data_IF_012470717955
#
_entry.id   IF_012470717955
#
_cell.length_a   1.000
_cell.length_b   1.000
_cell.length_c   1.000
_cell.angle_alpha   90.00
_cell.angle_beta   90.00
_cell.angle_gamma   90.00
#
_symmetry.space_group_name_H-M   'P 1'
#
loop_
_entity.id
_entity.type
_entity.pdbx_description
1 polymer ?
#
# COMPACT_ATOMS: atom_id res chain seq x y z
N UNK A 1 -38.05 -24.96 46.82
CA UNK A 1 -39.01 -25.54 46.23
C UNK A 1 -39.55 -25.60 45.09
N UNK A 2 -39.06 -26.80 44.68
CA UNK A 2 -39.79 -28.03 43.74
C UNK A 2 -40.85 -27.06 42.66
N UNK A 3 -40.85 -27.90 41.70
CA UNK A 3 -40.25 -29.28 40.90
C UNK A 3 -40.41 -29.22 39.51
N UNK A 4 -39.61 -29.91 38.53
CA UNK A 4 -40.08 -31.34 37.73
C UNK A 4 -40.89 -30.27 36.53
N UNK A 5 -40.61 -31.43 35.36
CA UNK A 5 -39.93 -32.76 34.54
C UNK A 5 -40.53 -32.20 33.29
N UNK A 6 -39.42 -32.70 32.34
CA UNK A 6 -39.09 -33.57 31.83
C UNK A 6 -40.34 -34.32 30.42
N UNK A 7 -39.88 -34.80 29.39
CA UNK A 7 -39.52 -36.23 28.86
C UNK A 7 -39.67 -36.23 27.50
N UNK A 8 -38.49 -36.39 26.71
CA UNK A 8 -37.77 -37.61 25.90
C UNK A 8 -38.42 -38.05 24.52
N UNK A 9 -37.94 -37.81 23.30
CA UNK A 9 -37.07 -39.21 23.36
C UNK A 9 -36.01 -39.19 21.91
N UNK A 10 -35.32 -39.85 21.49
CA UNK A 10 -34.41 -40.96 21.82
C UNK A 10 -33.46 -40.50 20.86
N UNK A 11 -31.85 -41.14 21.34
CA UNK A 11 -31.20 -42.56 21.38
C UNK A 11 -30.99 -42.85 19.80
N UNK A 12 -29.48 -43.19 19.18
CA UNK A 12 -28.95 -44.01 19.78
C UNK A 12 -27.41 -44.13 19.56
N UNK A 13 -26.59 -44.15 20.18
CA UNK A 13 -25.31 -45.45 20.26
C UNK A 13 -24.56 -45.31 19.70
N UNK A 14 -22.98 -44.96 19.84
CA UNK A 14 -22.06 -46.04 20.50
C UNK A 14 -21.55 -46.18 19.38
N UNK A 15 -20.64 -46.38 19.18
CA UNK A 15 -18.47 -47.40 18.97
C UNK A 15 -17.58 -46.80 18.61
N UNK A 16 -16.59 -46.63 19.70
CA UNK A 16 -15.13 -46.38 19.87
C UNK A 16 -14.70 -47.48 18.96
N UNK A 17 -13.76 -47.20 17.94
CA UNK A 17 -12.16 -48.66 18.39
C UNK A 17 -11.47 -48.37 17.61
N UNK A 18 -10.09 -48.25 18.56
CA UNK A 18 -9.05 -48.25 18.31
C UNK A 18 -8.29 -49.25 17.41
N UNK A 19 -6.91 -48.76 16.66
CA UNK A 19 -5.80 -49.75 16.25
C UNK A 19 -5.54 -50.83 15.03
N UNK A 20 -4.63 -50.49 14.54
CA UNK A 20 -3.24 -50.81 14.24
C UNK A 20 -2.85 -51.30 12.90
N UNK A 21 -1.89 -50.63 12.23
CA UNK A 21 -0.72 -50.89 11.10
C UNK A 21 -0.85 -52.66 10.49
N UNK A 22 -0.65 -53.09 9.66
CA UNK A 22 -0.77 -54.25 8.96
C UNK A 22 0.07 -53.93 7.68
N UNK A 23 1.36 -54.02 7.22
CA UNK A 23 1.51 -54.36 5.35
C UNK A 23 1.84 -55.46 5.01
N UNK A 24 1.05 -55.74 4.11
CA UNK A 24 2.05 -57.28 3.35
C UNK A 24 2.53 -56.61 2.03
N UNK A 25 3.89 -57.00 2.03
CA UNK A 25 4.86 -56.73 1.29
C UNK A 25 4.47 -58.00 0.04
N UNK A 26 4.30 -58.05 -1.00
CA UNK A 26 4.98 -59.12 -2.08
C UNK A 26 5.50 -58.76 -3.74
N UNK A 27 6.75 -58.85 -4.06
CA UNK A 27 6.99 -58.20 -5.02
C UNK A 27 6.82 -59.06 -6.41
N UNK A 28 7.49 -58.34 -7.62
CA UNK A 28 8.31 -59.21 -8.75
C UNK A 28 8.05 -58.22 -9.55
N UNK A 29 9.32 -57.29 -9.91
CA UNK A 29 10.63 -57.96 -10.88
C UNK A 29 10.13 -57.61 -12.44
N UNK A 30 10.68 -57.03 -13.29
CA UNK A 30 11.80 -56.56 -14.19
C UNK A 30 12.54 -55.35 -14.29
N UNK A 31 13.68 -55.12 -14.41
CA UNK A 31 14.70 -54.16 -15.17
C UNK A 31 14.48 -54.45 -16.75
N UNK A 32 14.80 -53.60 -17.74
CA UNK A 32 16.24 -52.85 -18.24
C UNK A 32 15.78 -51.99 -19.13
N UNK A 33 16.62 -50.67 -19.19
CA UNK A 33 17.10 -50.41 -20.23
C UNK A 33 17.96 -48.62 -20.06
N UNK A 34 18.97 -48.81 -20.19
CA UNK A 34 19.52 -47.29 -19.72
C UNK A 34 20.23 -46.58 -21.11
N UNK A 35 19.48 -45.62 -21.32
CA UNK A 35 19.91 -44.14 -22.37
C UNK A 35 20.23 -42.87 -21.47
N UNK A 36 21.38 -42.44 -21.41
CA UNK A 36 21.41 -41.21 -21.10
C UNK A 36 21.15 -40.37 -21.36
N UNK A 37 20.58 -39.53 -21.06
CA UNK A 37 20.23 -37.94 -20.88
C UNK A 37 20.87 -36.96 -20.30
N UNK A 38 21.43 -36.19 -20.80
CA UNK A 38 22.68 -35.04 -20.37
C UNK A 38 21.67 -33.88 -19.92
N UNK A 39 22.05 -33.83 -18.52
CA UNK A 39 21.98 -32.84 -17.98
C UNK A 39 22.69 -31.28 -17.98
N UNK A 40 21.67 -30.68 -19.10
CA UNK A 40 21.86 -29.76 -18.86
C UNK A 40 21.91 -28.68 -17.80
N UNK A 41 23.12 -28.30 -17.06
CA UNK A 41 23.02 -27.58 -15.75
C UNK A 41 23.05 -26.24 -16.53
N UNK A 42 22.13 -26.01 -17.11
CA UNK A 42 21.91 -24.13 -16.88
C UNK A 42 22.10 -23.68 -15.44
N UNK A 43 23.42 -22.55 -15.70
CA UNK A 43 23.69 -21.91 -14.51
C UNK A 43 22.34 -21.05 -14.53
N UNK A 44 21.22 -20.87 -13.62
CA UNK A 44 20.45 -20.30 -13.00
C UNK A 44 20.87 -18.89 -12.43
N UNK A 45 21.75 -18.04 -13.27
CA UNK A 45 21.94 -16.54 -12.96
C UNK A 45 20.61 -16.13 -11.61
N UNK A 46 21.16 -16.16 -10.35
CA UNK A 46 20.01 -15.74 -9.36
C UNK A 46 19.78 -14.56 -9.73
N UNK A 47 18.60 -14.56 -10.12
CA UNK A 47 17.24 -13.44 -10.32
C UNK A 47 17.35 -12.48 -9.12
N UNK A 48 18.02 -11.17 -9.00
CA UNK A 48 17.92 -10.74 -7.47
C UNK A 48 16.81 -10.40 -7.68
N UNK A 49 16.27 -10.47 -6.21
CA UNK A 49 14.17 -10.31 -6.32
C UNK A 49 14.59 -8.98 -6.40
N UNK A 50 13.04 -8.98 -7.62
CA UNK A 50 13.27 -7.35 -7.47
C UNK A 50 12.70 -7.06 -6.33
N UNK A 51 13.55 -5.74 -5.42
CA UNK A 51 13.15 -5.33 -4.43
C UNK A 51 12.05 -4.60 -4.92
N UNK A 52 10.60 -4.70 -4.35
CA UNK A 52 9.67 -3.65 -4.75
C UNK A 52 9.61 -2.44 -3.94
N UNK A 53 9.81 -1.44 -4.66
CA UNK A 53 10.00 -0.45 -3.75
C UNK A 53 8.70 1.17 -4.39
N UNK A 54 8.36 1.96 -3.52
CA UNK A 54 7.70 2.99 -3.97
C UNK A 54 8.06 3.62 -5.27
N UNK A 55 6.88 4.10 -5.88
CA UNK A 55 7.58 5.29 -7.00
C UNK A 55 7.56 6.71 -5.74
N UNK A 56 8.77 7.38 -6.21
CA UNK A 56 9.22 8.74 -6.05
C UNK A 56 8.28 9.90 -7.01
N UNK A 57 7.41 10.45 -6.32
CA UNK A 57 6.68 11.92 -7.20
C UNK A 57 7.51 13.02 -6.23
N UNK A 58 7.41 14.07 -7.21
CA UNK A 58 8.20 15.64 -6.98
C UNK A 58 6.92 16.35 -7.87
N UNK A 59 6.37 17.25 -7.58
CA UNK A 59 5.36 18.50 -7.99
C UNK A 59 5.36 19.59 -7.29
N UNK A 60 4.85 20.79 -8.43
CA UNK A 60 4.84 21.88 -8.08
C UNK A 60 2.99 21.99 -7.96
N UNK A 61 2.56 23.48 -6.76
CA UNK A 61 1.60 23.81 -6.82
C UNK A 61 1.47 24.99 -7.15
N UNK A 62 0.06 25.46 -7.36
CA UNK A 62 -0.59 27.08 -7.55
C UNK A 62 -0.20 28.12 -6.55
N UNK A 63 0.48 27.38 -5.35
CA UNK A 63 0.49 28.38 -4.05
C UNK A 63 1.02 27.40 -2.64
N UNK A 64 1.00 27.86 -1.92
CA UNK A 64 1.33 26.82 -0.67
C UNK A 64 0.60 25.88 -0.52
N UNK A 65 0.30 24.61 -0.49
CA UNK A 65 -0.96 23.48 0.79
C UNK A 65 0.04 22.32 1.06
N UNK A 66 1.40 22.87 1.17
CA UNK A 66 2.46 21.75 1.69
C UNK A 66 1.53 21.18 3.08
N UNK A 67 0.61 22.22 3.99
CA UNK A 67 0.34 21.92 5.36
C UNK A 67 -1.44 21.86 5.44
N UNK A 68 -1.86 21.10 3.86
CA UNK A 68 -3.31 20.98 3.86
C UNK A 68 -3.57 19.49 3.34
N UNK A 69 -4.75 18.98 3.76
CA UNK A 69 -4.88 17.77 3.48
C UNK A 69 -5.48 17.70 2.17
N UNK A 70 -4.47 16.56 1.39
CA UNK A 70 -5.18 15.75 0.57
C UNK A 70 -6.19 15.03 0.15
N UNK A 71 -6.99 15.09 -0.62
CA UNK A 71 -7.98 14.51 -1.20
C UNK A 71 -8.18 14.01 -2.53
N UNK A 72 -7.88 12.75 -3.07
CA UNK A 72 -8.08 12.13 -4.71
C UNK A 72 -9.56 12.15 -5.06
N UNK A 73 -9.71 12.69 -6.22
CA UNK A 73 -10.95 13.55 -6.71
C UNK A 73 -10.72 12.32 -8.15
N UNK A 74 -12.04 12.11 -8.75
CA UNK A 74 -12.26 11.58 -10.19
C UNK A 74 -11.83 12.36 -11.07
N UNK A 75 -11.48 11.77 -12.15
CA UNK A 75 -10.87 12.70 -13.64
C UNK A 75 -11.82 13.78 -13.64
N UNK A 76 -12.85 13.40 -13.42
CA UNK A 76 -14.47 15.05 -13.54
C UNK A 76 -14.44 16.11 -12.90
N UNK A 77 -13.68 15.62 -11.57
CA UNK A 77 -12.81 16.66 -10.44
C UNK A 77 -14.55 17.18 -9.65
N UNK A 78 -15.56 16.07 -10.02
CA UNK A 78 -16.79 16.17 -8.95
C UNK A 78 -16.97 15.40 -8.43
N UNK A 79 -16.38 14.28 -7.74
CA UNK A 79 -16.19 13.37 -6.57
C UNK A 79 -14.83 13.15 -6.22
N UNK A 80 -14.98 12.79 -4.60
CA UNK A 80 -14.03 12.53 -3.57
C UNK A 80 -13.84 11.23 -3.96
N UNK A 81 -12.64 10.36 -4.47
CA UNK A 81 -12.82 8.74 -4.55
C UNK A 81 -12.01 8.10 -3.36
N UNK A 82 -10.75 9.13 -2.68
CA UNK A 82 -10.48 8.61 -1.54
C UNK A 82 -9.50 9.98 -0.73
N UNK A 83 -9.75 9.41 0.59
CA UNK A 83 -9.67 10.78 1.56
C UNK A 83 -9.22 10.08 3.11
N UNK A 84 -8.02 10.63 3.84
CA UNK A 84 -7.32 9.68 4.65
C UNK A 84 -7.80 9.83 6.01
N UNK A 85 -8.06 8.51 6.63
CA UNK A 85 -8.32 8.57 7.95
C UNK A 85 -7.36 9.71 9.18
N UNK A 86 -7.86 10.51 10.02
CA UNK A 86 -7.09 11.66 10.77
C UNK A 86 -5.25 10.97 11.35
N UNK A 87 -5.43 9.34 11.30
CA UNK A 87 -4.34 8.77 12.04
C UNK A 87 -3.45 8.66 10.56
N UNK A 88 -3.97 8.60 9.38
CA UNK A 88 -3.15 7.94 8.22
C UNK A 88 -2.32 9.27 7.82
N UNK A 89 -2.62 10.59 8.67
CA UNK A 89 -1.27 11.56 8.35
C UNK A 89 -0.09 11.33 8.91
N UNK A 90 0.11 10.31 10.01
CA UNK A 90 1.10 10.16 10.55
C UNK A 90 1.98 8.74 9.56
N UNK A 91 3.29 9.06 10.04
CA UNK A 91 4.53 8.15 9.51
C UNK A 91 5.41 7.99 10.95
N UNK A 92 5.82 6.79 11.67
CA UNK A 92 6.57 6.66 12.58
C UNK A 92 6.03 7.92 13.71
N UNK A 93 4.99 8.13 14.31
CA UNK A 93 4.24 9.40 15.18
C UNK A 93 4.87 10.92 14.66
N UNK A 94 5.16 11.32 13.59
CA UNK A 94 5.27 12.51 12.43
C UNK A 94 3.95 12.30 11.45
N UNK A 95 3.68 14.03 11.73
CA UNK A 95 2.80 14.18 10.24
C UNK A 95 3.38 14.31 9.22
N UNK A 96 2.85 13.70 8.02
CA UNK A 96 3.64 12.98 6.87
C UNK A 96 3.55 14.26 5.77
N UNK A 97 3.95 15.09 6.18
CA UNK A 97 4.01 16.70 5.20
C UNK A 97 4.73 16.30 3.88
N UNK A 98 4.85 16.80 2.68
CA UNK A 98 5.61 16.85 1.45
C UNK A 98 6.75 17.59 2.17
N UNK A 99 8.02 17.30 1.38
CA UNK A 99 9.64 17.77 1.46
C UNK A 99 9.18 19.17 0.75
N UNK A 100 9.97 20.46 0.94
CA UNK A 100 10.15 21.33 0.54
C UNK A 100 11.53 21.25 -0.54
N UNK A 101 11.81 20.94 -1.70
CA UNK A 101 12.92 20.95 -2.56
C UNK A 101 13.04 22.36 -3.40
N UNK A 102 14.41 22.53 -3.85
CA UNK A 102 14.53 24.02 -4.57
C UNK A 102 13.55 24.14 -5.90
N UNK A 103 13.84 25.84 -6.27
CA UNK A 103 12.41 25.88 -7.43
C UNK A 103 10.94 26.21 -6.67
N UNK A 104 10.45 25.85 -5.91
CA UNK A 104 9.48 25.44 -5.46
C UNK A 104 9.09 24.13 -5.52
N UNK A 105 9.37 23.28 -5.69
CA UNK A 105 8.98 21.87 -6.00
C UNK A 105 8.98 21.01 -4.23
N UNK A 106 7.95 20.30 -4.57
CA UNK A 106 7.56 19.32 -3.22
C UNK A 106 7.60 17.91 -3.78
N UNK A 107 8.30 17.15 -2.83
CA UNK A 107 8.74 15.75 -2.56
C UNK A 107 7.37 15.22 -1.86
N UNK A 108 6.56 13.79 -2.53
CA UNK A 108 5.58 13.78 -2.20
C UNK A 108 6.04 12.00 -1.24
N UNK A 109 5.62 12.54 0.13
CA UNK A 109 6.14 11.74 1.10
C UNK A 109 4.87 10.55 1.31
N UNK A 110 3.50 10.98 0.94
CA UNK A 110 2.34 10.83 1.23
C UNK A 110 1.36 9.25 0.68
N UNK A 111 2.00 9.79 -1.14
CA UNK A 111 1.04 9.27 -2.14
C UNK A 111 0.15 9.59 -2.47
N UNK A 112 0.38 10.63 -2.84
CA UNK A 112 -0.53 11.58 -3.37
C UNK A 112 -0.78 11.57 -5.45
N UNK A 113 -1.75 11.79 -5.99
CA UNK A 113 -1.81 11.71 -7.25
C UNK A 113 -2.38 13.06 -8.14
N UNK A 114 -2.24 13.05 -9.56
CA UNK A 114 -2.25 13.86 -9.85
C UNK A 114 -3.98 14.55 -10.38
N UNK A 115 -4.50 13.71 -9.92
CA UNK A 115 -6.47 14.51 -9.40
C UNK A 115 -6.37 14.45 -7.94
N UNK A 116 -5.29 15.06 -7.12
CA UNK A 116 -5.44 15.32 -5.82
C UNK A 116 -6.14 17.42 -5.74
N UNK A 117 -7.07 16.92 -4.86
CA UNK A 117 -7.55 18.47 -4.08
C UNK A 117 -7.21 18.48 -2.93
N UNK A 118 -7.00 19.77 -2.30
CA UNK A 118 -6.25 20.21 -1.48
C UNK A 118 -7.48 20.57 -0.54
N UNK A 119 -8.02 20.28 0.83
CA UNK A 119 -8.81 20.54 1.79
C UNK A 119 -8.83 22.18 2.53
N UNK A 120 -9.25 22.33 3.18
CA UNK A 120 -8.81 24.02 3.72
C UNK A 120 -8.34 23.06 5.67
N UNK A 121 -8.74 22.24 5.70
CA UNK A 121 -7.98 21.52 6.71
C UNK A 121 -6.77 21.34 6.54
N UNK A 122 -5.91 21.85 7.67
CA UNK A 122 -3.98 21.73 7.67
C UNK A 122 -4.36 20.05 8.58
N UNK A 123 -2.97 19.26 8.23
CA UNK A 123 -2.61 18.33 8.94
C UNK A 123 -2.63 17.94 10.38
N UNK A 124 -2.41 19.15 11.38
CA UNK A 124 -2.48 19.72 12.55
C UNK A 124 -3.93 19.72 13.05
N UNK A 125 -4.81 20.20 12.41
CA UNK A 125 -6.06 20.33 12.65
C UNK A 125 -6.80 18.83 12.61
N UNK A 126 -6.66 18.40 11.17
CA UNK A 126 -7.19 17.21 10.29
C UNK A 126 -7.14 16.09 11.67
N UNK A 127 -5.80 15.89 12.38
CA UNK A 127 -5.30 14.62 12.60
C UNK A 127 -5.76 14.32 14.07
N UNK A 128 -6.27 15.46 14.63
CA UNK A 128 -6.79 15.64 15.85
C UNK A 128 -8.08 15.11 15.93
N UNK A 129 -8.84 15.11 14.36
CA UNK A 129 -9.80 14.45 15.03
C UNK A 129 -10.01 13.34 15.08
N UNK A 130 -11.44 12.58 15.73
CA UNK A 130 -11.79 11.38 16.18
C UNK A 130 -11.99 10.13 14.96
N UNK A 131 -12.63 10.83 14.17
CA UNK A 131 -13.16 10.19 12.24
C UNK A 131 -12.78 11.23 11.43
N UNK A 132 -12.65 10.54 10.71
CA UNK A 132 -12.93 11.65 9.19
C UNK A 132 -14.65 12.33 9.06
N UNK A 133 -14.16 13.64 8.66
CA UNK A 133 -15.27 14.30 8.63
C UNK A 133 -16.63 13.90 7.16
N UNK A 134 -18.03 14.21 7.65
CA UNK A 134 -18.15 13.36 6.51
C UNK A 134 -18.39 13.64 5.05
N UNK A 135 -18.86 13.05 3.83
CA UNK A 135 -18.57 13.61 2.62
C UNK A 135 -18.64 14.97 2.02
N UNK A 136 -20.65 15.38 2.70
CA UNK A 136 -20.74 16.72 2.29
C UNK A 136 -19.61 17.73 2.95
N UNK A 137 -18.77 17.40 4.64
CA UNK A 137 -18.10 18.35 4.80
C UNK A 137 -16.82 18.85 4.37
N UNK A 138 -15.95 17.06 3.76
CA UNK A 138 -15.09 17.02 3.05
C UNK A 138 -15.50 18.31 1.95
N UNK A 139 -16.31 17.59 0.68
CA UNK A 139 -16.27 18.81 0.05
C UNK A 139 -16.45 20.47 0.09
N UNK A 140 -17.23 20.34 0.71
CA UNK A 140 -17.21 21.96 1.31
C UNK A 140 -16.16 22.87 1.84
N UNK A 141 -15.24 22.19 2.23
CA UNK A 141 -13.93 22.53 2.86
C UNK A 141 -12.77 21.52 1.74
N UNK A 142 -13.16 22.06 0.64
CA UNK A 142 -12.44 21.65 -0.44
C UNK A 142 -11.55 23.54 -0.84
N UNK A 143 -10.36 23.43 -0.81
CA UNK A 143 -9.99 24.83 -1.06
C UNK A 143 -9.54 24.78 -2.41
N UNK A 144 -8.84 23.94 -3.07
CA UNK A 144 -8.57 23.81 -5.02
C UNK A 144 -9.10 22.28 -5.11
N UNK A 145 -9.22 22.55 -6.03
CA UNK A 145 -9.65 21.48 -6.88
C UNK A 145 -8.84 20.73 -7.92
N UNK A 146 -7.76 21.53 -8.55
CA UNK A 146 -7.02 21.47 -9.38
C UNK A 146 -5.70 22.53 -9.06
N UNK A 147 -5.03 21.72 -7.97
CA UNK A 147 -3.45 22.56 -7.63
C UNK A 147 -2.30 22.35 -8.03
N UNK A 148 -2.20 21.17 -8.77
CA UNK A 148 -0.63 20.64 -9.30
C UNK A 148 -0.68 21.71 -10.65
N UNK A 149 0.58 21.94 -10.93
CA UNK A 149 1.22 22.64 -12.42
C UNK A 149 2.09 21.98 -12.78
N UNK A 150 2.99 20.89 -11.65
CA UNK A 150 4.11 20.57 -12.49
C UNK A 150 3.65 18.75 -12.12
N UNK A 151 4.11 17.87 -12.25
CA UNK A 151 4.15 16.58 -12.04
C UNK A 151 5.37 15.36 -12.53
N UNK A 152 6.50 14.87 -11.38
CA UNK A 152 7.29 14.34 -12.40
C UNK A 152 7.63 13.01 -11.21
N UNK A 153 7.73 11.83 -12.48
CA UNK A 153 8.28 10.80 -11.31
C UNK A 153 9.53 10.49 -11.66
N UNK A 154 9.89 10.31 -10.10
CA UNK A 154 11.46 10.13 -10.17
C UNK A 154 12.02 9.31 -9.40
N UNK A 155 11.62 7.69 -10.53
CA UNK A 155 12.32 6.56 -10.23
C UNK A 155 11.43 5.75 -8.82
N UNK A 156 11.97 5.24 -8.17
CA UNK A 156 11.81 4.44 -6.23
C UNK A 156 12.53 4.80 -5.82
N UNK A 157 11.96 5.23 -4.64
CA UNK A 157 12.61 5.43 -3.08
C UNK A 157 13.99 4.54 -2.91
N UNK A 158 14.17 3.46 -3.43
CA UNK A 158 15.49 2.30 -3.31
C UNK A 158 16.76 2.86 -3.91
N UNK A 159 16.12 3.85 -5.13
CA UNK A 159 17.11 4.68 -6.14
C UNK A 159 17.86 5.31 -5.44
N UNK A 160 17.52 6.26 -4.19
CA UNK A 160 18.28 7.07 -3.76
C UNK A 160 19.00 6.55 -2.17
N UNK A 161 20.09 7.25 -2.24
CA UNK A 161 20.59 7.18 -0.60
C UNK A 161 20.45 8.32 -0.01
N UNK A 162 19.89 9.13 -0.16
CA UNK A 162 19.74 10.49 0.37
C UNK A 162 18.82 11.44 -0.88
N UNK A 163 17.73 11.50 -0.71
CA UNK A 163 16.50 11.27 -1.80
C UNK A 163 16.35 12.94 -1.30
N UNK A 164 16.39 13.75 -0.57
CA UNK A 164 16.47 14.89 -0.79
C UNK A 164 17.42 15.70 -1.72
N UNK A 165 18.52 15.17 -0.84
CA UNK A 165 19.65 16.06 -1.91
C UNK A 165 20.09 16.00 -2.94
N UNK A 166 19.71 14.52 -3.22
CA UNK A 166 20.15 14.22 -4.94
C UNK A 166 18.90 14.75 -6.27
N UNK A 167 17.29 14.70 -5.09
CA UNK A 167 16.62 15.26 -6.28
C UNK A 167 16.83 16.75 -6.48
N UNK A 168 17.18 17.84 -5.39
CA UNK A 168 17.82 18.91 -5.76
C UNK A 168 18.77 19.18 -6.46
N UNK A 169 20.07 18.34 -6.07
CA UNK A 169 20.97 18.57 -7.82
C UNK A 169 20.05 17.97 -9.25
N UNK A 170 19.24 16.81 -9.53
CA UNK A 170 18.04 16.68 -10.75
C UNK A 170 18.06 18.23 -10.85
N UNK A 171 16.99 18.88 -10.25
CA UNK A 171 16.81 20.79 -10.14
C UNK A 171 17.19 21.48 -10.84
N UNK A 172 18.39 21.79 -9.80
CA UNK A 172 19.53 22.27 -10.40
C UNK A 172 20.33 21.99 -12.04
N UNK A 173 20.21 21.13 -12.13
CA UNK A 173 20.64 20.44 -13.89
C UNK A 173 19.13 20.89 -14.47
N UNK A 174 18.13 21.47 -14.20
CA UNK A 174 16.79 21.63 -15.07
C UNK A 174 16.76 20.09 -15.17
N UNK A 175 16.61 18.94 -14.86
CA UNK A 175 15.92 17.57 -15.64
C UNK A 175 14.56 17.53 -15.50
N UNK A 176 13.89 18.10 -13.80
CA UNK A 176 12.80 18.47 -14.15
C UNK A 176 11.69 19.34 -14.83
N UNK A 177 12.63 19.94 -15.63
CA UNK A 177 12.10 21.20 -16.40
C UNK A 177 11.92 20.93 -18.03
N UNK A 178 12.15 20.16 -18.73
CA UNK A 178 11.31 19.61 -19.98
C UNK A 178 10.55 19.05 -20.11
#
# INVERSE_FOLDING_TARGET
>A
MKQIVCITAGCMFFALMLSACRTPATQLKEEQNMGNQMIIETPVRGGSAAVSSPRVFVYKTKGDYSHLVPVLMDDSRTQILSYPHPRDLFIGGKLCLPTLLNDGYWLDNRGIGRNVAFLSYTYEEYSRLSSAPSMEELKAHIRDKDPITEWHECGRRADYKNIVSELNKLIEQGFLQK
#
